data_IF_621626654462
#
_entry.id   IF_621626654462
#
_cell.length_a   1.000
_cell.length_b   1.000
_cell.length_c   1.000
_cell.angle_alpha   90.00
_cell.angle_beta   90.00
_cell.angle_gamma   90.00
#
_symmetry.space_group_name_H-M   'P 1'
#
loop_
_entity.id
_entity.type
_entity.pdbx_description
1 polymer ?
#
# COMPACT_ATOMS: atom_id res chain seq x y z
N UNK A 1 -32.35 4.91 53.24
CA UNK A 1 -30.95 4.31 53.64
C UNK A 1 -30.43 3.71 52.37
N UNK A 2 -30.01 4.73 51.31
CA UNK A 2 -29.50 4.38 49.91
C UNK A 2 -27.46 4.35 50.49
N UNK A 3 -27.19 2.93 49.99
CA UNK A 3 -25.89 2.59 49.87
C UNK A 3 -25.41 3.02 48.86
N UNK A 4 -23.94 3.61 48.74
CA UNK A 4 -23.12 3.62 47.64
C UNK A 4 -22.75 3.05 46.83
N UNK A 5 -22.53 2.78 45.36
CA UNK A 5 -22.25 1.57 44.54
C UNK A 5 -20.60 2.07 44.65
N UNK A 6 -19.86 1.09 45.18
CA UNK A 6 -17.96 1.42 44.40
C UNK A 6 -18.03 0.91 43.11
N UNK A 7 -17.48 2.07 42.66
CA UNK A 7 -16.76 1.07 41.17
C UNK A 7 -15.61 0.91 41.51
N UNK A 8 -15.35 -0.46 41.23
CA UNK A 8 -14.38 -1.22 40.98
C UNK A 8 -13.83 -0.36 39.87
N UNK A 9 -12.38 0.06 39.75
CA UNK A 9 -11.64 0.21 38.52
C UNK A 9 -10.72 -0.87 38.69
N UNK A 10 -11.14 -1.96 37.26
CA UNK A 10 -10.07 -2.65 37.03
C UNK A 10 -8.92 -2.34 36.01
N UNK A 11 -8.08 -1.65 36.62
CA UNK A 11 -7.03 -0.98 35.97
C UNK A 11 -5.68 -2.23 35.95
N UNK A 12 -6.17 -2.77 34.71
CA UNK A 12 -4.87 -4.49 34.92
C UNK A 12 -4.04 -3.43 33.60
N UNK A 13 -3.51 -2.62 33.62
CA UNK A 13 -2.52 -2.17 33.08
C UNK A 13 -1.12 -3.71 32.92
N UNK A 14 -1.44 -4.28 31.96
CA UNK A 14 -0.18 -5.71 32.15
C UNK A 14 0.85 -4.51 31.56
N UNK A 15 1.63 -4.82 32.70
CA UNK A 15 3.14 -4.22 32.80
C UNK A 15 3.98 -4.85 31.96
N UNK A 16 4.35 -4.62 30.50
CA UNK A 16 5.07 -5.23 29.96
C UNK A 16 6.12 -4.71 30.79
N UNK A 17 7.70 -5.69 30.83
CA UNK A 17 8.91 -4.83 31.62
C UNK A 17 9.65 -3.95 30.61
N UNK A 18 9.11 -2.89 31.05
CA UNK A 18 10.54 -1.67 30.08
C UNK A 18 11.58 -2.02 29.66
N UNK A 19 12.48 -3.26 30.53
CA UNK A 19 13.71 -3.33 30.49
C UNK A 19 13.88 -3.74 29.45
N UNK A 20 12.85 -5.07 28.25
CA UNK A 20 13.00 -6.20 27.87
C UNK A 20 12.73 -5.04 26.55
N UNK A 21 12.01 -4.23 26.45
CA UNK A 21 11.64 -3.01 25.06
C UNK A 21 13.16 -2.52 24.66
N UNK A 22 13.97 -1.79 25.56
CA UNK A 22 15.23 -1.09 26.05
C UNK A 22 16.34 -1.87 25.35
N UNK A 23 16.27 -3.19 25.87
CA UNK A 23 17.31 -3.84 25.56
C UNK A 23 17.26 -4.36 24.12
N UNK A 24 16.07 -4.39 23.08
CA UNK A 24 15.89 -4.74 21.87
C UNK A 24 16.01 -2.98 21.39
N UNK A 25 15.77 -2.47 21.63
CA UNK A 25 16.08 -0.18 21.14
C UNK A 25 17.45 -0.67 21.09
N UNK A 26 18.27 -0.75 21.78
CA UNK A 26 19.60 -0.58 21.62
C UNK A 26 20.57 -1.71 21.37
N UNK A 27 19.99 -3.07 21.03
CA UNK A 27 20.41 -3.86 20.29
C UNK A 27 20.66 -3.54 18.54
N UNK A 28 21.91 -4.48 18.31
CA UNK A 28 22.21 -4.27 16.60
C UNK A 28 21.13 -4.70 15.60
N UNK A 29 21.43 -3.95 14.52
CA UNK A 29 20.43 -4.29 13.35
C UNK A 29 20.40 -5.37 12.81
N UNK A 30 21.89 -6.33 12.50
CA UNK A 30 22.35 -7.29 12.64
C UNK A 30 21.26 -8.38 13.19
N UNK A 31 21.00 -9.58 12.90
CA UNK A 31 20.22 -10.28 13.64
C UNK A 31 18.84 -10.29 13.80
N UNK A 32 18.50 -9.18 13.64
CA UNK A 32 16.75 -8.91 13.70
C UNK A 32 16.11 -9.64 12.31
N UNK A 33 14.74 -9.74 12.78
CA UNK A 33 13.71 -10.67 11.47
C UNK A 33 14.19 -10.02 10.13
N UNK A 34 14.75 -10.31 9.25
CA UNK A 34 14.77 -9.92 7.82
C UNK A 34 15.59 -9.10 7.69
N UNK A 35 16.70 -9.12 8.18
CA UNK A 35 17.84 -7.62 8.26
C UNK A 35 18.85 -9.06 7.81
N UNK A 36 19.31 -9.51 6.97
CA UNK A 36 20.84 -10.41 6.64
C UNK A 36 21.85 -9.69 6.74
N UNK A 37 23.54 -9.99 6.66
CA UNK A 37 24.32 -9.52 6.78
C UNK A 37 25.02 -8.34 5.69
N UNK A 38 24.55 -8.64 4.21
CA UNK A 38 24.00 -7.31 3.21
C UNK A 38 23.24 -6.09 3.79
N UNK A 39 22.42 -6.69 4.30
CA UNK A 39 21.27 -5.34 4.67
C UNK A 39 21.83 -4.64 5.79
N UNK A 40 22.55 -5.15 6.66
CA UNK A 40 23.10 -4.80 8.21
C UNK A 40 24.45 -3.78 7.59
N UNK A 41 24.90 -3.92 6.53
CA UNK A 41 26.18 -3.22 6.21
C UNK A 41 25.91 -2.15 5.38
N UNK A 42 24.64 -2.52 4.13
CA UNK A 42 24.30 -1.11 3.55
C UNK A 42 23.27 0.05 4.90
N UNK A 43 22.64 -0.67 5.96
CA UNK A 43 22.38 0.47 7.06
C UNK A 43 23.23 0.81 7.63
N UNK A 44 24.82 0.30 8.05
CA UNK A 44 25.83 1.04 8.36
C UNK A 44 26.66 2.02 7.78
N UNK A 45 26.39 1.69 6.50
CA UNK A 45 27.11 2.64 5.70
C UNK A 45 26.22 4.00 5.70
N UNK A 46 24.95 3.98 6.70
CA UNK A 46 23.67 5.27 6.19
C UNK A 46 24.29 5.27 7.53
N UNK A 47 24.96 5.09 8.75
CA UNK A 47 24.95 5.34 10.17
C UNK A 47 24.01 4.67 10.96
N UNK A 48 23.66 3.35 10.55
CA UNK A 48 22.54 2.82 10.96
C UNK A 48 22.63 1.87 11.87
N UNK A 49 23.54 1.42 13.25
CA UNK A 49 23.87 0.42 13.96
C UNK A 49 23.20 -0.14 14.67
N UNK A 50 22.07 0.62 14.99
CA UNK A 50 21.09 -0.21 16.02
C UNK A 50 19.71 -0.17 15.81
N UNK A 51 18.63 -1.00 16.66
CA UNK A 51 16.90 -0.67 16.39
C UNK A 51 16.97 0.99 16.11
N UNK A 52 17.66 1.34 17.44
CA UNK A 52 17.09 2.60 17.93
C UNK A 52 17.33 3.68 16.62
N UNK A 53 18.52 3.37 15.74
CA UNK A 53 18.38 4.70 15.18
C UNK A 53 17.73 4.20 14.20
N UNK A 54 17.01 3.05 13.50
CA UNK A 54 16.19 3.03 12.39
C UNK A 54 14.76 3.72 12.57
N UNK A 55 14.19 3.65 13.76
CA UNK A 55 13.34 4.31 14.31
C UNK A 55 13.53 5.73 13.68
N UNK A 56 14.65 6.18 14.26
CA UNK A 56 14.96 7.96 14.61
C UNK A 56 15.04 8.08 12.62
N UNK A 57 15.19 7.26 12.01
CA UNK A 57 15.85 7.42 10.58
C UNK A 57 14.41 8.06 9.70
N UNK A 58 14.11 9.33 10.11
CA UNK A 58 12.84 10.08 9.41
C UNK A 58 12.72 9.57 7.89
N UNK A 59 11.88 10.03 7.18
CA UNK A 59 12.33 10.00 5.64
C UNK A 59 12.63 11.23 5.61
N UNK A 60 13.17 11.19 4.14
CA UNK A 60 13.84 12.62 3.36
C UNK A 60 12.42 13.73 2.40
N UNK A 61 11.82 12.22 2.48
CA UNK A 61 10.95 12.74 1.60
C UNK A 61 9.44 12.33 2.67
N UNK A 62 7.97 13.16 2.49
CA UNK A 62 6.95 13.08 2.29
C UNK A 62 5.81 12.94 1.11
N UNK A 63 5.69 12.22 0.46
CA UNK A 63 4.54 12.46 -0.46
C UNK A 63 3.60 12.40 -0.12
N UNK A 64 2.38 13.66 -0.20
CA UNK A 64 1.01 13.03 0.23
C UNK A 64 0.29 12.52 -1.33
N UNK A 65 0.00 11.26 -0.65
CA UNK A 65 -1.22 10.47 -1.44
C UNK A 65 -2.60 10.51 -1.11
N UNK A 66 -2.68 11.53 -0.61
CA UNK A 66 -4.24 11.93 0.21
C UNK A 66 -5.77 12.57 -1.10
N UNK A 67 -4.54 12.71 -2.50
CA UNK A 67 -5.86 13.58 -3.11
C UNK A 67 -4.78 12.10 -4.32
N UNK A 68 -6.21 11.28 -4.37
CA UNK A 68 -6.35 10.35 -5.76
C UNK A 68 -6.78 10.91 -6.57
N UNK A 69 -6.56 10.91 -7.87
CA UNK A 69 -6.84 11.33 -9.48
C UNK A 69 -7.57 10.23 -9.95
N UNK A 70 -7.96 10.83 -10.54
CA UNK A 70 -8.22 10.11 -12.12
C UNK A 70 -7.73 9.38 -13.17
N UNK A 71 -7.83 8.45 -13.74
CA UNK A 71 -6.35 7.96 -14.72
C UNK A 71 -6.37 9.01 -15.41
N UNK A 72 -7.42 8.98 -16.74
CA UNK A 72 -7.03 10.40 -17.54
C UNK A 72 -6.20 11.43 -17.03
N UNK A 73 -6.37 12.00 -16.15
CA UNK A 73 -5.81 13.45 -15.53
C UNK A 73 -4.03 12.85 -14.50
N UNK A 74 -4.14 11.76 -15.04
CA UNK A 74 -2.10 11.28 -14.25
C UNK A 74 -1.25 11.62 -14.83
N UNK A 75 -0.54 12.91 -14.34
CA UNK A 75 0.67 13.57 -14.69
C UNK A 75 1.82 12.78 -15.29
N UNK A 76 2.78 12.44 -16.25
CA UNK A 76 3.78 11.93 -16.38
C UNK A 76 4.88 12.14 -15.40
N UNK A 77 5.87 11.40 -14.45
CA UNK A 77 6.82 12.16 -13.89
C UNK A 77 6.42 12.18 -12.48
N UNK A 78 5.49 12.62 -12.12
CA UNK A 78 4.77 13.04 -10.54
C UNK A 78 4.33 11.62 -9.91
N UNK A 79 4.77 11.79 -8.77
CA UNK A 79 4.26 10.83 -8.27
C UNK A 79 3.01 10.87 -7.49
N UNK A 80 1.68 9.76 -8.29
CA UNK A 80 0.31 9.38 -7.84
C UNK A 80 -0.41 8.41 -7.46
N UNK A 81 -1.92 8.78 -6.24
CA UNK A 81 -2.46 7.93 -6.37
C UNK A 81 -3.59 7.57 -7.31
N UNK A 82 -4.46 6.46 -7.60
CA UNK A 82 -5.41 6.38 -8.22
C UNK A 82 -6.21 5.41 -7.92
N UNK A 83 -7.37 5.36 -8.13
CA UNK A 83 -8.49 3.97 -8.22
C UNK A 83 -8.62 3.36 -9.31
N UNK A 84 -8.41 2.44 -9.06
CA UNK A 84 -8.66 1.19 -10.35
C UNK A 84 -9.46 -0.32 -10.12
N UNK A 85 -9.76 -0.71 -11.26
CA UNK A 85 -10.20 -2.04 -11.20
C UNK A 85 -9.27 -2.97 -12.04
N UNK A 86 -8.87 -4.00 -12.18
CA UNK A 86 -8.44 -5.08 -13.09
C UNK A 86 -9.46 -5.34 -13.72
N UNK A 87 -8.86 -4.78 -15.15
CA UNK A 87 -9.54 -5.50 -16.70
C UNK A 87 -8.82 -6.81 -17.00
N UNK A 88 -7.87 -7.25 -16.71
CA UNK A 88 -6.88 -7.81 -17.54
C UNK A 88 -5.21 -8.46 -16.77
N UNK A 89 -5.07 -9.45 -16.52
CA UNK A 89 -3.54 -9.63 -16.14
C UNK A 89 -3.02 -11.08 -17.06
N UNK A 90 -1.81 -10.88 -17.52
CA UNK A 90 -1.53 -11.26 -18.20
C UNK A 90 0.23 -11.60 -17.95
N UNK A 91 0.82 -12.61 -18.24
CA UNK A 91 2.60 -12.99 -18.16
C UNK A 91 2.64 -12.98 -19.88
N UNK A 92 3.73 -12.07 -20.24
CA UNK A 92 3.91 -11.77 -21.70
C UNK A 92 5.81 -12.01 -21.50
N UNK A 93 5.62 -12.93 -22.74
CA UNK A 93 7.20 -13.66 -22.97
C UNK A 93 7.52 -12.73 -24.02
N UNK A 94 8.81 -12.33 -23.61
CA UNK A 94 9.47 -11.47 -24.65
C UNK A 94 11.03 -11.93 -24.13
N UNK A 95 11.86 -11.14 -24.97
CA UNK A 95 13.31 -11.43 -24.40
C UNK A 95 13.18 -11.61 -22.67
N UNK A 96 12.71 -11.11 -21.62
CA UNK A 96 12.23 -11.76 -20.38
C UNK A 96 11.21 -11.51 -20.19
N UNK A 97 10.96 -12.24 -19.34
CA UNK A 97 9.27 -12.64 -18.58
C UNK A 97 9.11 -11.66 -18.12
N UNK A 98 7.89 -10.70 -18.03
CA UNK A 98 7.16 -9.96 -17.31
C UNK A 98 5.47 -9.99 -16.85
N UNK A 99 4.90 -9.42 -15.52
CA UNK A 99 3.80 -9.66 -15.97
C UNK A 99 3.18 -7.92 -16.31
N UNK A 100 1.82 -7.89 -17.31
CA UNK A 100 1.29 -6.83 -17.83
C UNK A 100 -0.13 -6.70 -17.13
N UNK A 101 -0.60 -5.82 -16.12
CA UNK A 101 -2.08 -5.76 -15.54
C UNK A 101 -2.52 -4.54 -16.38
N UNK A 102 -3.88 -4.48 -17.46
CA UNK A 102 -4.65 -3.45 -17.83
C UNK A 102 -5.27 -3.20 -17.12
N UNK A 103 -5.72 -1.94 -15.98
CA UNK A 103 -6.43 -1.04 -15.11
C UNK A 103 -7.56 -0.55 -15.87
N UNK A 104 -8.82 0.00 -15.05
CA UNK A 104 -9.62 0.20 -15.88
C UNK A 104 -9.93 1.44 -14.39
N UNK A 105 -9.81 2.85 -14.96
CA UNK A 105 -10.32 3.69 -13.54
C UNK A 105 -11.65 4.20 -13.63
N UNK A 106 -12.16 4.57 -12.71
CA UNK A 106 -13.11 5.27 -12.74
C UNK A 106 -13.93 6.08 -13.87
N UNK A 107 -13.43 6.79 -14.26
CA UNK A 107 -13.43 7.62 -15.43
C UNK A 107 -13.63 6.81 -16.91
N UNK A 108 -13.18 5.34 -16.48
CA UNK A 108 -13.47 4.31 -17.68
C UNK A 108 -12.27 4.73 -18.59
N UNK A 109 -11.23 5.43 -18.30
CA UNK A 109 -9.96 5.50 -19.02
C UNK A 109 -9.25 4.03 -18.35
N UNK A 110 -8.13 3.59 -19.19
CA UNK A 110 -7.45 2.61 -18.69
C UNK A 110 -5.74 2.91 -18.64
N UNK A 111 -5.43 2.38 -17.58
CA UNK A 111 -3.91 2.18 -17.33
C UNK A 111 -3.03 1.04 -17.36
N UNK A 112 -2.26 1.05 -17.98
CA UNK A 112 -0.89 -0.19 -18.42
C UNK A 112 -0.10 -0.47 -17.07
N UNK A 113 -0.05 -1.21 -16.55
CA UNK A 113 1.18 -1.84 -15.54
C UNK A 113 1.88 -2.99 -16.13
N UNK A 114 3.36 -2.82 -15.70
CA UNK A 114 4.59 -4.15 -15.86
C UNK A 114 5.54 -3.96 -14.19
N UNK A 115 5.39 -4.98 -14.63
CA UNK A 115 6.48 -5.55 -13.67
C UNK A 115 7.08 -6.65 -13.89
N UNK A 116 8.76 -6.75 -14.34
CA UNK A 116 9.85 -6.95 -14.93
C UNK A 116 10.41 -7.66 -13.83
N UNK A 117 10.23 -8.08 -12.07
CA UNK A 117 10.92 -9.23 -11.62
C UNK A 117 9.68 -8.65 -10.23
N UNK A 118 9.91 -10.28 -9.80
CA UNK A 118 9.11 -10.58 -8.44
C UNK A 118 7.60 -10.47 -8.13
N UNK A 119 6.84 -10.81 -9.54
CA UNK A 119 5.50 -10.74 -9.99
C UNK A 119 4.79 -11.79 -9.56
N UNK A 120 5.20 -12.88 -8.74
CA UNK A 120 4.62 -14.43 -8.62
C UNK A 120 3.32 -13.95 -7.85
N UNK A 121 3.77 -13.29 -6.46
CA UNK A 121 2.55 -12.74 -5.83
C UNK A 121 1.67 -11.62 -5.76
N UNK A 122 2.31 -10.79 -6.92
CA UNK A 122 1.28 -9.83 -7.85
C UNK A 122 0.33 -10.37 -8.64
N UNK A 123 0.70 -11.05 -9.45
CA UNK A 123 -0.25 -12.01 -9.84
C UNK A 123 -1.17 -12.64 -9.64
N UNK A 124 -1.24 -13.56 -8.43
CA UNK A 124 -2.35 -13.85 -7.25
C UNK A 124 -3.22 -12.99 -6.98
N UNK A 125 -2.99 -11.48 -7.18
CA UNK A 125 -3.52 -10.75 -6.08
C UNK A 125 -4.69 -9.83 -7.42
N UNK A 126 -4.14 -9.89 -8.50
CA UNK A 126 -5.10 -9.07 -10.05
C UNK A 126 -5.44 -10.31 -10.50
N UNK A 127 -7.00 -10.41 -9.60
CA UNK A 127 -8.20 -11.11 -10.48
C UNK A 127 -8.65 -10.05 -11.07
N UNK A 128 -9.36 -10.39 -12.38
CA UNK A 128 -10.37 -9.02 -12.88
C UNK A 128 -11.95 -9.03 -12.07
N UNK A 129 -11.66 -7.80 -11.84
CA UNK A 129 -12.59 -6.74 -11.17
C UNK A 129 -12.10 -6.30 -9.46
N UNK A 130 -10.90 -6.99 -9.39
CA UNK A 130 -10.53 -6.60 -7.92
C UNK A 130 -9.76 -4.91 -8.09
N UNK A 131 -10.40 -4.49 -7.16
CA UNK A 131 -10.30 -2.93 -6.59
C UNK A 131 -8.80 -2.68 -5.81
N UNK A 132 -8.31 -1.47 -6.39
CA UNK A 132 -7.06 -1.18 -5.71
C UNK A 132 -7.11 0.35 -5.87
N UNK A 133 -6.41 0.84 -4.47
CA UNK A 133 -5.45 1.79 -4.84
C UNK A 133 -4.32 1.77 -5.41
N UNK A 134 -3.43 1.79 -6.69
CA UNK A 134 -2.57 2.45 -7.06
C UNK A 134 -1.77 3.72 -7.00
N UNK A 135 -0.09 3.27 -5.98
CA UNK A 135 0.22 4.29 -6.11
C UNK A 135 1.64 3.99 -7.13
N UNK A 136 1.40 4.85 -8.15
CA UNK A 136 3.00 5.10 -9.12
C UNK A 136 3.70 6.64 -9.47
N UNK A 137 4.75 6.50 -10.34
CA UNK A 137 4.91 7.82 -11.23
C UNK A 137 4.47 7.17 -12.54
N UNK A 138 3.49 7.69 -12.79
CA UNK A 138 3.31 7.30 -14.19
C UNK A 138 4.51 7.70 -15.59
N UNK A 139 4.42 6.88 -16.73
CA UNK A 139 5.41 7.24 -17.85
C UNK A 139 4.73 7.19 -19.15
N UNK A 140 5.15 8.28 -19.91
CA UNK A 140 4.58 8.11 -21.33
C UNK A 140 5.30 6.95 -22.21
N UNK A 141 4.79 6.61 -22.63
CA UNK A 141 4.90 5.32 -23.99
C UNK A 141 4.56 5.46 -25.17
N UNK A 142 4.75 5.44 -26.50
CA UNK A 142 3.86 5.20 -27.46
C UNK A 142 2.31 5.67 -27.34
N UNK A 143 2.30 6.72 -26.84
CA UNK A 143 1.11 7.67 -26.87
C UNK A 143 0.32 6.80 -25.62
N UNK A 144 0.61 5.87 -24.79
CA UNK A 144 -0.33 5.74 -23.86
C UNK A 144 0.50 6.36 -22.29
N UNK A 145 0.03 6.17 -21.02
CA UNK A 145 0.13 6.38 -19.76
C UNK A 145 0.14 4.95 -19.20
N UNK A 146 1.19 4.31 -18.80
CA UNK A 146 2.06 2.96 -18.27
C UNK A 146 2.88 3.41 -16.97
N UNK A 147 2.51 2.25 -15.97
CA UNK A 147 3.27 2.61 -14.99
C UNK A 147 3.85 1.25 -14.66
N UNK A 148 5.54 1.20 -14.00
CA UNK A 148 6.42 0.31 -13.85
C UNK A 148 6.54 0.09 -12.40
N UNK A 149 6.19 -1.17 -12.13
CA UNK A 149 6.50 -1.87 -10.47
C UNK A 149 5.15 -0.44 -9.85
N UNK A 150 3.98 -0.62 -9.71
CA UNK A 150 3.28 0.76 -9.33
C UNK A 150 3.01 -0.71 -7.64
N UNK A 151 3.38 -0.43 -6.33
CA UNK A 151 2.15 0.18 -5.23
C UNK A 151 0.90 -0.53 -5.55
N UNK A 152 0.53 -1.29 -4.52
CA UNK A 152 -0.64 -1.56 -4.86
C UNK A 152 -1.67 -2.15 -3.41
N UNK A 153 -2.60 -0.91 -3.04
CA UNK A 153 -3.13 -1.57 -1.86
C UNK A 153 -4.47 -2.07 -2.15
N UNK A 154 -5.57 -2.99 -1.84
CA UNK A 154 -6.53 -3.81 -1.81
C UNK A 154 -7.57 -3.17 -1.51
N UNK A 155 -8.33 -2.63 -1.98
CA UNK A 155 -9.77 -2.18 -1.71
C UNK A 155 -11.20 -2.89 -1.50
N UNK A 156 -11.95 -2.45 -0.42
CA UNK A 156 -13.03 -3.45 -0.77
C UNK A 156 -13.89 -3.13 -2.03
N UNK A 157 -14.42 -4.32 -2.37
CA UNK A 157 -15.83 -4.49 -3.66
C UNK A 157 -16.08 -2.80 -3.47
N UNK A 158 -16.91 -2.37 -4.57
CA UNK A 158 -17.48 -0.88 -4.71
C UNK A 158 -18.91 -1.61 -3.97
N UNK A 159 -19.47 -0.62 -3.10
CA UNK A 159 -20.38 -0.87 -2.51
C UNK A 159 -21.49 -0.95 -3.75
N UNK A 160 -22.54 -1.73 -3.93
CA UNK A 160 -23.43 -1.12 -4.74
C UNK A 160 -24.55 -0.02 -3.96
N UNK A 161 -24.48 0.49 -4.80
CA UNK A 161 -25.42 1.63 -4.22
C UNK A 161 -26.81 1.13 -5.31
N UNK A 162 -27.71 0.32 -4.44
CA UNK A 162 -29.08 0.31 -4.87
C UNK A 162 -29.69 1.86 -4.65
N UNK A 163 -29.44 2.66 -5.53
CA UNK A 163 -30.90 3.11 -6.18
C UNK A 163 -31.54 2.99 -5.98
N UNK A 164 -31.94 2.84 -4.90
CA UNK A 164 -33.87 2.23 -4.23
C UNK A 164 -34.21 4.16 -5.19
N UNK A 165 -35.19 3.98 -6.02
CA UNK A 165 -35.95 5.23 -6.01
C UNK A 165 -37.19 5.22 -5.66
N UNK A 166 -37.84 5.80 -4.68
CA UNK A 166 -38.94 5.92 -3.86
C UNK A 166 -39.63 5.96 -5.14
N UNK A 167 -40.73 5.11 -5.60
CA UNK A 167 -41.48 5.33 -6.30
C UNK A 167 -42.59 5.93 -5.83
N UNK A 168 -43.18 7.46 -6.31
CA UNK A 168 -44.17 8.26 -5.99
C UNK A 168 -45.24 7.74 -7.33
N UNK A 169 -45.85 6.85 -6.73
CA UNK A 169 -47.45 6.64 -6.73
C UNK A 169 -48.22 7.52 -5.90
N UNK A 170 -48.61 8.66 -6.31
CA UNK A 170 -49.32 9.43 -6.52
C UNK A 170 -50.64 9.20 -7.30
N UNK A 171 -51.80 8.94 -7.12
CA UNK A 171 -53.23 8.90 -7.55
C UNK A 171 -54.05 10.19 -7.43
#
# INVERSE_FOLDING_TARGET
ASKPVVLQEDTSVSSVPVDADRETLLGPLLGQPGIGPSTAEKLAARGLHRVIDALYFLPRRWDDLRQVVRVGQLVPGVLQSTVVSVERCRVVWARKRFLEATFRGEDGESLLARWFSFFGMVQKRLQPGARFLLVATPQRFRNQVQVVHPELTELPPAARTSSTEPSSSLL
#
